data_IF_180874706998
#
_entry.id   IF_180874706998
#
_cell.length_a   1.000
_cell.length_b   1.000
_cell.length_c   1.000
_cell.angle_alpha   90.00
_cell.angle_beta   90.00
_cell.angle_gamma   90.00
#
_symmetry.space_group_name_H-M   'P 1'
#
loop_
_entity.id
_entity.type
_entity.pdbx_description
1 polymer ?
#
# COMPACT_ATOMS: atom_id res chain seq x y z
N UNK A 1 -7.00 7.22 -7.64
CA UNK A 1 -6.46 5.85 -7.78
C UNK A 1 -5.04 5.48 -7.33
N UNK A 2 -4.74 5.23 -5.89
CA UNK A 2 -2.92 5.25 -5.64
C UNK A 2 -2.16 4.07 -5.90
N UNK A 3 -2.78 3.09 -6.91
CA UNK A 3 -1.67 1.96 -7.62
C UNK A 3 -1.08 2.66 -8.83
N UNK A 4 -2.12 4.06 -9.98
CA UNK A 4 -1.42 4.24 -10.49
C UNK A 4 -0.32 5.74 -10.54
N UNK A 5 0.14 6.46 -9.10
CA UNK A 5 0.65 6.97 -8.93
C UNK A 5 2.35 6.34 -8.51
N UNK A 6 1.45 4.94 -7.81
CA UNK A 6 2.73 3.82 -7.42
C UNK A 6 3.63 3.90 -8.34
N UNK A 7 2.62 3.00 -9.68
CA UNK A 7 3.66 2.32 -10.98
C UNK A 7 4.36 3.48 -11.67
N UNK A 8 3.52 4.77 -11.77
CA UNK A 8 4.15 5.80 -12.79
C UNK A 8 5.13 6.72 -11.83
N UNK A 9 5.66 6.91 -10.46
CA UNK A 9 6.68 6.93 -9.77
C UNK A 9 7.46 5.61 -10.27
N UNK A 10 7.60 4.20 -9.71
CA UNK A 10 8.01 3.48 -10.08
C UNK A 10 8.89 3.53 -11.19
N UNK A 11 8.15 3.81 -12.55
CA UNK A 11 9.07 3.89 -13.57
C UNK A 11 10.12 4.64 -13.58
N UNK A 12 9.59 5.64 -13.36
CA UNK A 12 10.69 7.50 -13.48
C UNK A 12 11.55 6.80 -12.66
N UNK A 13 11.44 6.08 -11.45
CA UNK A 13 12.53 6.38 -10.54
C UNK A 13 13.66 5.40 -11.41
N UNK A 14 13.05 3.67 -11.92
CA UNK A 14 13.85 2.86 -12.34
C UNK A 14 14.57 3.20 -13.51
N UNK A 15 13.44 4.15 -14.95
CA UNK A 15 14.29 4.79 -15.68
C UNK A 15 15.79 6.03 -15.74
N UNK A 16 15.71 6.09 -14.30
CA UNK A 16 16.74 6.89 -13.90
C UNK A 16 18.04 6.05 -13.12
N UNK A 17 17.46 4.42 -13.39
CA UNK A 17 18.70 3.64 -12.63
C UNK A 17 18.61 3.78 -11.04
N UNK A 18 17.53 4.15 -10.74
CA UNK A 18 16.99 4.17 -9.14
C UNK A 18 16.45 2.70 -8.89
N UNK A 19 16.71 1.89 -8.00
CA UNK A 19 16.12 0.34 -7.58
C UNK A 19 15.16 0.95 -6.82
N UNK A 20 14.02 0.61 -7.19
CA UNK A 20 12.41 1.18 -6.55
C UNK A 20 11.47 -0.12 -6.74
N UNK A 21 10.87 -0.04 -5.41
CA UNK A 21 10.09 -1.11 -5.11
C UNK A 21 8.47 -0.63 -5.06
N UNK A 22 7.17 -1.26 -5.25
CA UNK A 22 6.06 -1.66 -4.88
C UNK A 22 5.61 -1.98 -3.68
N UNK A 23 5.25 -1.38 -2.62
CA UNK A 23 4.72 -1.61 -1.33
C UNK A 23 2.82 -1.69 -1.29
N UNK A 24 2.29 -2.48 -0.94
CA UNK A 24 0.91 -2.79 -0.56
C UNK A 24 0.66 -3.01 0.52
N UNK A 25 -0.61 -2.39 0.81
CA UNK A 25 -0.42 -2.12 2.59
C UNK A 25 -1.73 -1.47 3.06
N UNK A 26 -1.77 -0.89 4.26
CA UNK A 26 -3.37 -0.36 4.77
C UNK A 26 -2.59 0.94 5.13
N UNK A 27 -3.67 2.38 4.76
CA UNK A 27 -3.64 3.45 5.75
C UNK A 27 -4.67 3.83 6.58
N UNK A 28 -4.48 4.49 7.54
CA UNK A 28 -5.10 5.06 8.67
C UNK A 28 -5.79 6.06 8.28
N UNK A 29 -6.97 6.24 8.00
CA UNK A 29 -7.32 7.57 7.17
C UNK A 29 -7.42 8.97 8.32
N UNK A 30 -7.37 8.79 8.99
CA UNK A 30 -7.36 9.96 10.27
C UNK A 30 -6.24 9.98 10.85
N UNK A 31 -5.69 11.10 10.70
CA UNK A 31 -4.00 11.39 11.46
C UNK A 31 -3.71 11.69 12.27
N UNK A 32 -5.42 12.57 13.09
CA UNK A 32 -5.35 13.12 14.50
C UNK A 32 -6.68 12.36 14.75
N UNK A 33 -6.44 10.68 14.91
CA UNK A 33 -6.97 9.89 15.66
C UNK A 33 -6.80 10.09 16.95
N UNK A 34 -7.99 9.80 17.83
CA UNK A 34 -7.71 9.63 19.19
C UNK A 34 -7.13 8.01 19.30
N UNK A 35 -6.09 8.49 20.83
CA UNK A 35 -5.33 6.95 20.84
C UNK A 35 -6.55 5.85 21.37
N UNK A 36 -6.47 4.46 21.13
CA UNK A 36 -7.37 3.47 21.04
C UNK A 36 -9.22 3.73 19.88
N UNK A 37 -8.71 4.46 18.81
CA UNK A 37 -9.63 4.56 18.16
C UNK A 37 -9.41 3.51 17.22
N UNK A 38 -10.23 2.67 16.76
CA UNK A 38 -10.19 1.52 15.94
C UNK A 38 -11.20 1.85 14.47
N UNK A 39 -10.78 1.96 13.42
CA UNK A 39 -11.47 2.20 11.84
C UNK A 39 -10.82 1.34 10.93
N UNK A 40 -11.97 1.26 10.09
CA UNK A 40 -11.48 0.70 8.57
C UNK A 40 -10.37 0.92 8.11
N UNK A 41 -9.12 0.08 8.24
CA UNK A 41 -7.94 0.93 7.41
C UNK A 41 -8.39 1.17 5.96
N UNK A 42 -7.55 1.82 5.02
CA UNK A 42 -8.16 2.16 3.45
C UNK A 42 -6.77 1.16 2.95
N UNK A 43 -7.28 0.08 1.84
CA UNK A 43 -6.33 0.04 0.79
C UNK A 43 -5.39 0.79 0.08
N UNK A 44 -3.73 0.83 0.61
CA UNK A 44 -3.23 1.81 -0.24
C UNK A 44 -1.91 1.27 -0.90
N UNK A 45 -1.39 1.88 -1.53
CA UNK A 45 0.04 1.89 -2.21
C UNK A 45 0.81 3.11 -2.26
N UNK A 46 2.30 2.13 -1.76
CA UNK A 46 2.91 3.21 -2.26
C UNK A 46 4.40 2.93 -2.55
N UNK A 47 5.70 3.58 -2.67
CA UNK A 47 6.90 3.28 -2.71
C UNK A 47 8.21 3.39 -2.26
N UNK A 48 8.76 2.12 -2.33
CA UNK A 48 10.64 2.09 -1.61
C UNK A 48 10.92 2.63 -2.87
N UNK A 49 12.21 3.41 -2.49
CA UNK A 49 13.98 3.62 -3.48
C UNK A 49 14.62 3.30 -3.09
N UNK A 50 16.53 3.14 -3.44
CA UNK A 50 17.18 3.13 -2.94
C UNK A 50 18.18 4.01 -3.65
N UNK A 51 18.92 4.62 -2.68
CA UNK A 51 20.02 5.67 -3.10
C UNK A 51 21.02 5.33 -1.93
N UNK A 52 21.31 4.17 -1.67
CA UNK A 52 22.17 4.13 -0.43
C UNK A 52 21.25 3.85 1.30
N UNK A 53 19.80 3.73 1.18
CA UNK A 53 19.24 3.15 2.18
C UNK A 53 17.88 2.92 1.47
N UNK A 54 17.06 2.21 2.13
CA UNK A 54 15.40 1.91 1.57
C UNK A 54 14.88 3.25 2.28
N UNK A 55 14.24 4.21 1.54
CA UNK A 55 13.48 5.36 1.90
C UNK A 55 11.93 4.28 1.02
N UNK A 56 10.95 5.70 1.59
CA UNK A 56 9.55 5.33 1.24
C UNK A 56 8.95 6.42 1.15
N UNK A 57 7.97 6.46 -0.01
CA UNK A 57 7.30 8.00 -0.61
C UNK A 57 5.81 7.29 -0.82
N UNK A 58 4.52 8.23 -0.70
CA UNK A 58 3.37 7.78 -1.16
C UNK A 58 3.06 9.02 -1.73
N UNK A 59 3.14 8.76 -3.09
CA UNK A 59 2.94 9.39 -4.69
C UNK A 59 1.58 10.26 -4.57
N UNK A 60 0.60 9.12 -3.58
CA UNK A 60 -0.74 9.75 -3.84
C UNK A 60 -1.19 10.68 -3.11
N UNK A 61 -0.64 11.23 -1.82
CA UNK A 61 -0.78 12.07 -0.60
C UNK A 61 0.46 13.15 -0.53
N UNK A 62 1.33 12.76 -1.52
CA UNK A 62 2.79 13.89 -1.71
C UNK A 62 2.90 14.16 -0.23
N UNK A 63 3.43 12.83 0.42
CA UNK A 63 3.62 12.48 1.96
C UNK A 63 4.91 11.55 2.13
N UNK A 64 6.00 11.88 3.16
CA UNK A 64 6.34 10.60 3.31
C UNK A 64 5.37 9.58 4.39
N UNK A 65 6.34 8.42 4.48
CA UNK A 65 5.13 7.12 5.58
C UNK A 65 5.48 7.19 6.31
N UNK A 66 4.58 7.55 7.56
CA UNK A 66 4.68 7.31 9.06
C UNK A 66 3.84 6.72 9.33
N UNK A 67 3.60 6.66 10.59
CA UNK A 67 2.92 5.76 11.23
C UNK A 67 1.46 4.94 11.30
N UNK A 68 0.73 5.63 11.06
CA UNK A 68 -0.43 5.66 9.58
C UNK A 68 -0.41 4.31 8.79
N UNK A 69 0.59 4.26 8.25
CA UNK A 69 0.87 3.46 7.11
C UNK A 69 1.15 1.97 7.61
N UNK A 70 1.13 0.28 7.27
CA UNK A 70 1.12 -0.42 8.12
C UNK A 70 1.60 -1.51 6.32
N UNK A 71 2.20 -1.70 6.69
CA UNK A 71 3.00 -2.65 5.01
C UNK A 71 2.36 -4.19 5.06
N UNK A 72 1.92 -4.44 4.02
CA UNK A 72 1.64 -6.10 3.52
C UNK A 72 2.48 -6.58 3.03
N UNK A 73 2.86 -6.42 1.90
CA UNK A 73 3.25 -6.52 0.52
C UNK A 73 4.70 -5.68 0.48
N UNK A 74 5.46 -6.44 -0.39
CA UNK A 74 6.64 -5.61 -1.53
C UNK A 74 7.15 -6.32 -2.21
N UNK A 75 6.99 -5.57 -3.39
CA UNK A 75 6.84 -6.63 -4.51
C UNK A 75 7.70 -5.36 -6.03
N UNK A 76 7.78 -6.03 -7.33
CA UNK A 76 8.13 -5.36 -8.43
C UNK A 76 6.76 -4.20 -8.55
N UNK A 77 5.55 -4.48 -8.55
CA UNK A 77 4.38 -4.40 -9.08
C UNK A 77 3.44 -4.77 -8.20
N UNK A 78 2.78 -4.12 -8.20
CA UNK A 78 0.94 -4.88 -7.97
C UNK A 78 1.11 -6.17 -8.55
N UNK A 79 0.86 -7.19 -9.37
CA UNK A 79 0.90 -8.24 -9.44
C UNK A 79 1.58 -9.18 -8.52
N UNK A 80 2.89 -8.94 -8.23
CA UNK A 80 3.87 -9.53 -6.95
C UNK A 80 2.88 -9.68 -5.33
N UNK A 81 1.95 -8.48 -5.55
CA UNK A 81 1.65 -8.53 -3.77
C UNK A 81 0.03 -7.79 -3.88
N UNK A 82 -0.64 -8.46 -5.31
CA UNK A 82 -1.73 -8.19 -4.73
C UNK A 82 -2.85 -9.27 -4.21
N UNK A 83 -3.50 -8.64 -3.09
CA UNK A 83 -4.43 -9.00 -2.12
C UNK A 83 -5.13 -10.51 -2.66
N UNK A 84 -5.48 -10.55 -3.43
CA UNK A 84 -6.56 -11.54 -4.02
C UNK A 84 -6.03 -12.03 -5.40
N UNK A 85 -5.49 -12.73 -5.54
CA UNK A 85 -5.10 -13.58 -7.14
C UNK A 85 -5.41 -14.89 -7.14
N UNK A 86 -6.12 -15.19 -8.58
CA UNK A 86 -6.79 -16.80 -8.56
C UNK A 86 -7.99 -16.19 -9.37
N UNK A 87 -8.19 -17.56 -10.05
CA UNK A 87 -9.74 -18.00 -10.66
C UNK A 87 -10.06 -19.32 -9.81
N UNK A 88 -11.23 -18.87 -9.37
CA UNK A 88 -12.10 -19.68 -8.53
C UNK A 88 -13.36 -20.31 -9.90
N UNK A 89 -13.68 -21.39 -9.73
CA UNK A 89 -14.58 -22.17 -10.66
C UNK A 89 -15.12 -23.62 -9.82
N UNK A 90 -16.46 -22.88 -9.66
CA UNK A 90 -18.00 -23.94 -8.70
C UNK A 90 -18.93 -23.44 -8.74
N UNK A 91 -20.19 -24.34 -8.96
CA UNK A 91 -21.22 -23.62 -8.57
C UNK A 91 -21.66 -22.54 -7.52
N UNK A 92 -21.65 -21.19 -7.69
CA UNK A 92 -22.74 -20.44 -7.13
C UNK A 92 -21.73 -18.99 -6.90
N UNK A 93 -22.18 -18.03 -7.04
CA UNK A 93 -21.43 -16.73 -6.79
C UNK A 93 -20.98 -16.64 -5.34
N UNK A 94 -19.58 -16.04 -5.18
CA UNK A 94 -19.05 -15.98 -3.84
C UNK A 94 -19.13 -14.31 -3.92
N UNK A 95 -19.53 -13.87 -2.46
CA UNK A 95 -19.71 -12.29 -1.81
C UNK A 95 -18.08 -12.35 -1.42
N UNK A 96 -16.82 -12.12 -1.31
CA UNK A 96 -15.49 -11.89 -0.78
C UNK A 96 -15.42 -9.85 0.17
N UNK A 97 -15.64 -10.15 1.10
CA UNK A 97 -16.22 -9.42 2.09
C UNK A 97 -14.74 -8.62 3.02
N UNK A 98 -14.01 -8.09 2.93
CA UNK A 98 -12.24 -7.82 3.84
C UNK A 98 -12.50 -6.76 4.37
N UNK A 99 -12.57 -6.44 5.62
CA UNK A 99 -12.18 -5.47 6.20
C UNK A 99 -11.04 -5.79 7.40
N UNK A 100 -10.32 -4.57 7.42
CA UNK A 100 -8.96 -4.51 8.00
C UNK A 100 -9.08 -3.45 9.19
N UNK A 101 -8.72 -3.72 10.52
CA UNK A 101 -9.49 -2.90 11.30
C UNK A 101 -7.84 -2.15 11.50
N UNK A 102 -7.61 -0.86 11.87
CA UNK A 102 -6.23 -0.10 12.12
C UNK A 102 -6.62 0.14 13.62
N UNK A 103 -5.98 0.41 14.47
CA UNK A 103 -6.11 1.27 15.81
C UNK A 103 -4.82 2.13 16.20
N UNK A 104 -4.66 2.77 16.88
CA UNK A 104 -4.18 4.29 16.89
C UNK A 104 -3.52 3.70 18.24
N UNK A 105 -2.33 3.22 18.81
CA UNK A 105 -1.89 2.95 19.89
C UNK A 105 -1.38 3.95 20.72
N UNK A 106 -0.57 4.50 20.20
CA UNK A 106 0.16 5.67 20.73
C UNK A 106 0.19 7.24 20.27
#
# INVERSE_FOLDING_TARGET
MCQDFAHLSLIMLRSMGIPARYVSGYLHPKRDAVVGDTIDGQSHAWIQAWTGGWWHYDPTNDTEINEQYVSVGVGRDYSDVAPLKGIYSGEGSTDLDVIVEVTRLA
#
